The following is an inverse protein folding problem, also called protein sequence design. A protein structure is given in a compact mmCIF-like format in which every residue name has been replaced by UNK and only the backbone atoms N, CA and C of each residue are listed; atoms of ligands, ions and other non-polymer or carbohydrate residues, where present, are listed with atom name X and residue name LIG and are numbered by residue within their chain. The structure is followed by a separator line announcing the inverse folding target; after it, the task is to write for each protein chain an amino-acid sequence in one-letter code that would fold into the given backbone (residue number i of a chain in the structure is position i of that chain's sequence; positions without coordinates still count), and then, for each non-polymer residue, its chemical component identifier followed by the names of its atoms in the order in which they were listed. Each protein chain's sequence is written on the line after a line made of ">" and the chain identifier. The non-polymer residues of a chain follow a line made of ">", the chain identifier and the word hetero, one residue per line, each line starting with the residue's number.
data_IF_387082817478
#
_entry.id   IF_387082817478
#
_cell.length_a   1.000
_cell.length_b   1.000
_cell.length_c   1.000
_cell.angle_alpha   90.00
_cell.angle_beta   90.00
_cell.angle_gamma   90.00
#
_symmetry.space_group_name_H-M   'P 1'
#
loop_
_entity.id
_entity.type
_entity.pdbx_description
1 polymer ?
#
# COMPACT_ATOMS: atom_id res chain seq x y z
N UNK A 1 20.37 30.08 -19.84
CA UNK A 1 20.44 29.06 -20.85
C UNK A 1 19.44 28.00 -21.00
N UNK A 2 19.17 26.77 -19.87
CA UNK A 2 18.69 26.14 -19.51
C UNK A 2 17.33 26.48 -19.46
N UNK A 3 17.09 27.80 -18.44
CA UNK A 3 14.92 28.25 -18.33
C UNK A 3 14.63 28.49 -19.33
N UNK A 4 15.06 29.33 -19.60
CA UNK A 4 14.92 30.45 -20.88
C UNK A 4 14.54 29.31 -22.04
N UNK A 5 15.60 28.36 -21.96
CA UNK A 5 14.67 27.40 -23.52
C UNK A 5 13.67 26.82 -23.01
N UNK A 6 13.43 25.96 -21.44
CA UNK A 6 12.38 25.83 -21.50
C UNK A 6 10.66 26.57 -21.19
N UNK A 7 10.98 28.18 -21.12
CA UNK A 7 10.25 28.65 -21.08
C UNK A 7 9.42 28.75 -22.58
N UNK A 8 10.52 29.16 -23.28
CA UNK A 8 10.55 29.22 -24.74
C UNK A 8 9.53 27.72 -25.39
N UNK A 9 10.01 26.72 -25.04
CA UNK A 9 9.00 25.61 -25.09
C UNK A 9 8.11 25.46 -24.93
N UNK A 10 7.84 26.22 -23.33
CA UNK A 10 6.27 26.27 -23.09
C UNK A 10 5.57 26.80 -23.91
N UNK A 11 5.85 27.97 -23.70
CA UNK A 11 4.83 29.01 -24.66
C UNK A 11 4.75 28.76 -26.08
N UNK A 12 5.57 27.99 -26.43
CA UNK A 12 5.24 27.16 -27.92
C UNK A 12 4.39 26.21 -27.56
N UNK A 13 4.21 25.37 -26.86
CA UNK A 13 3.08 24.11 -26.53
C UNK A 13 1.69 25.30 -26.43
N UNK A 14 2.23 26.08 -25.03
CA UNK A 14 0.75 27.24 -25.14
C UNK A 14 0.34 27.46 -26.51
N UNK A 15 1.03 28.07 -27.26
CA UNK A 15 0.53 28.74 -28.13
C UNK A 15 -0.25 28.00 -29.43
N UNK A 16 -0.18 26.40 -29.06
CA UNK A 16 -1.02 25.69 -30.14
C UNK A 16 -2.53 25.07 -29.12
N UNK A 17 -2.45 25.66 -27.99
CA UNK A 17 -3.50 25.31 -27.73
C UNK A 17 -3.51 23.97 -26.13
N UNK A 18 -1.92 23.64 -26.10
CA UNK A 18 -1.21 22.41 -25.36
C UNK A 18 -1.07 23.01 -23.74
N UNK A 19 -1.32 21.66 -23.15
CA UNK A 19 -0.82 22.13 -21.95
C UNK A 19 0.31 20.80 -21.43
N UNK A 20 1.40 21.40 -20.87
CA UNK A 20 2.36 20.97 -20.29
C UNK A 20 2.36 20.15 -18.85
N UNK A 21 3.04 18.92 -18.57
CA UNK A 21 2.42 18.72 -17.38
C UNK A 21 4.33 18.31 -17.14
N UNK A 22 4.89 18.03 -15.73
CA UNK A 22 6.05 17.45 -15.73
C UNK A 22 5.50 16.65 -14.14
N UNK A 23 5.85 15.49 -14.72
CA UNK A 23 5.87 14.34 -13.18
C UNK A 23 6.79 13.71 -13.16
N UNK A 24 7.36 14.44 -11.75
CA UNK A 24 8.15 13.75 -10.63
C UNK A 24 7.71 12.39 -9.70
N UNK A 25 8.99 11.00 -10.24
CA UNK A 25 8.75 10.09 -9.07
C UNK A 25 9.90 9.77 -7.93
N UNK A 26 9.29 8.93 -7.09
CA UNK A 26 10.57 8.93 -5.92
C UNK A 26 11.28 10.45 -5.40
N UNK A 27 10.20 11.28 -5.44
CA UNK A 27 10.49 12.63 -5.27
C UNK A 27 11.05 13.16 -4.19
N UNK A 28 10.91 12.24 -3.17
CA UNK A 28 11.98 12.03 -1.89
C UNK A 28 13.47 11.88 -2.21
N UNK A 29 13.41 11.57 -2.74
CA UNK A 29 15.36 11.32 -3.12
C UNK A 29 16.16 12.25 -4.05
N UNK A 30 14.82 13.51 -4.33
CA UNK A 30 15.77 14.45 -4.80
C UNK A 30 16.73 15.49 -3.71
N UNK A 31 17.53 15.82 -4.32
CA UNK A 31 18.05 16.96 -3.27
C UNK A 31 17.69 18.21 -3.23
N UNK A 32 17.75 19.18 -2.35
CA UNK A 32 17.16 20.35 -1.97
C UNK A 32 17.57 21.68 -3.19
N UNK A 33 18.45 21.44 -3.59
CA UNK A 33 19.13 22.29 -5.01
C UNK A 33 17.75 22.18 -5.88
N UNK A 34 17.55 20.83 -6.64
CA UNK A 34 16.62 20.53 -7.50
C UNK A 34 15.34 20.69 -6.89
N UNK A 35 14.75 20.68 -5.39
CA UNK A 35 13.53 20.74 -5.15
C UNK A 35 13.28 22.64 -5.34
N UNK A 36 14.60 23.02 -4.81
CA UNK A 36 14.47 24.69 -5.28
C UNK A 36 14.64 25.02 -6.95
N UNK A 37 14.89 24.31 -7.65
CA UNK A 37 14.74 24.61 -9.30
C UNK A 37 13.27 24.50 -9.30
N UNK A 38 12.58 23.00 -8.94
CA UNK A 38 11.37 22.82 -9.11
C UNK A 38 10.37 24.04 -8.37
N UNK A 39 10.75 24.92 -7.43
CA UNK A 39 10.44 25.84 -7.08
C UNK A 39 9.63 26.94 -8.19
N UNK A 40 11.48 27.37 -9.30
CA UNK A 40 11.53 28.49 -9.84
C UNK A 40 10.60 28.13 -11.37
N UNK A 41 10.70 26.63 -11.51
CA UNK A 41 9.52 26.50 -12.64
C UNK A 41 8.49 26.49 -12.24
N UNK A 42 8.10 26.21 -10.94
CA UNK A 42 5.94 26.69 -10.77
C UNK A 42 5.92 28.15 -10.89
N UNK A 43 7.14 28.92 -11.40
CA UNK A 43 6.83 30.42 -11.95
C UNK A 43 6.43 30.77 -13.00
N UNK A 44 6.57 29.67 -13.96
CA UNK A 44 6.50 29.77 -15.18
C UNK A 44 4.84 30.01 -15.68
N UNK A 45 4.41 31.25 -15.81
CA UNK A 45 3.16 31.61 -15.77
C UNK A 45 2.74 32.52 -16.81
N UNK A 46 1.64 32.75 -18.05
CA UNK A 46 0.73 33.76 -18.17
C UNK A 46 0.55 35.11 -17.39
N UNK A 47 -0.26 35.79 -17.69
CA UNK A 47 -0.87 36.58 -17.43
C UNK A 47 -1.98 36.07 -17.03
N UNK A 48 -2.69 34.90 -17.53
CA UNK A 48 -3.84 34.33 -17.10
C UNK A 48 -3.64 32.57 -16.78
N UNK A 49 -2.76 32.23 -17.32
CA UNK A 49 -2.81 30.30 -16.96
C UNK A 49 -0.97 30.05 -16.59
N UNK A 50 -1.17 29.21 -16.40
CA UNK A 50 0.63 28.12 -15.94
C UNK A 50 1.04 27.14 -17.01
N UNK A 51 1.80 27.84 -17.39
CA UNK A 51 1.77 26.85 -18.64
C UNK A 51 2.94 25.92 -18.03
N UNK A 52 3.42 25.26 -16.72
CA UNK A 52 3.40 24.01 -16.40
C UNK A 52 2.82 23.90 -15.07
N UNK A 53 2.48 22.60 -15.43
CA UNK A 53 1.73 21.75 -13.96
C UNK A 53 2.79 20.85 -13.76
N UNK A 54 3.15 20.21 -12.02
CA UNK A 54 4.14 19.72 -11.36
C UNK A 54 3.51 18.73 -10.82
N UNK A 55 3.51 17.24 -10.93
CA UNK A 55 3.51 16.25 -9.73
C UNK A 55 4.75 16.00 -9.14
N UNK A 56 4.64 15.66 -8.21
CA UNK A 56 5.57 15.22 -7.36
C UNK A 56 4.72 13.94 -6.82
N UNK A 57 5.23 12.76 -6.95
CA UNK A 57 5.05 11.28 -6.75
C UNK A 57 6.35 11.09 -5.51
N UNK A 58 6.17 10.45 -4.72
CA UNK A 58 6.75 10.48 -3.40
C UNK A 58 6.36 9.71 -2.28
N UNK A 59 7.24 9.01 -1.24
CA UNK A 59 7.30 8.69 0.07
C UNK A 59 7.18 9.56 0.70
N UNK A 60 6.15 8.93 2.53
CA UNK A 60 5.71 10.20 3.21
C UNK A 60 6.69 10.79 3.49
N UNK A 61 7.87 10.45 3.06
CA UNK A 61 9.37 11.01 3.70
C UNK A 61 9.35 12.40 2.91
N UNK A 62 9.03 12.78 1.96
CA UNK A 62 8.81 13.49 0.70
C UNK A 62 7.86 14.97 1.44
N UNK A 63 6.85 14.39 2.25
CA UNK A 63 5.97 15.42 2.79
C UNK A 63 6.55 15.78 3.98
N UNK A 64 7.45 15.24 4.65
CA UNK A 64 8.38 15.71 6.36
C UNK A 64 9.42 16.12 5.52
N UNK A 65 10.21 16.25 4.51
CA UNK A 65 10.90 17.18 3.80
C UNK A 65 10.37 18.41 3.17
N UNK A 66 8.98 18.48 2.74
CA UNK A 66 8.36 19.76 2.40
C UNK A 66 8.10 20.59 3.33
N UNK A 67 7.91 20.38 4.76
CA UNK A 67 7.44 20.83 5.94
C UNK A 67 8.68 21.46 6.27
N UNK A 68 10.16 21.58 6.36
CA UNK A 68 11.25 21.77 6.39
C UNK A 68 10.88 23.32 6.32
N UNK A 69 12.10 24.23 7.21
CA UNK A 69 11.65 25.60 6.98
C UNK A 69 12.39 26.41 5.80
N UNK A 70 12.95 25.43 4.77
CA UNK A 70 13.98 25.55 3.97
C UNK A 70 13.41 25.48 2.72
N UNK A 71 12.09 24.72 2.56
CA UNK A 71 11.22 24.78 1.89
C UNK A 71 10.04 25.03 1.58
N UNK A 72 9.69 26.00 2.91
CA UNK A 72 8.52 26.33 3.03
C UNK A 72 7.74 26.92 1.83
N UNK A 73 8.40 27.81 0.82
CA UNK A 73 8.31 28.72 -0.14
C UNK A 73 7.65 27.86 -1.18
N UNK A 74 8.40 26.66 -1.66
CA UNK A 74 7.96 25.34 -2.48
C UNK A 74 6.61 24.78 -2.15
N UNK A 75 6.90 24.32 -0.77
CA UNK A 75 5.04 23.78 -0.13
C UNK A 75 4.10 24.69 -0.45
N UNK A 76 4.20 25.97 -0.12
CA UNK A 76 3.17 26.69 -0.26
C UNK A 76 2.54 26.48 -1.80
N UNK A 77 3.25 26.61 -2.92
CA UNK A 77 3.06 26.02 -4.50
C UNK A 77 1.78 25.01 -4.82
N UNK A 78 2.30 24.23 -3.66
CA UNK A 78 1.32 22.83 -3.92
C UNK A 78 -0.36 23.20 -3.60
N UNK A 79 -1.05 22.94 -4.08
CA UNK A 79 -2.65 23.40 -3.84
C UNK A 79 -2.98 22.33 -3.53
N UNK A 80 -2.94 20.97 -4.46
CA UNK A 80 -3.33 19.48 -3.80
C UNK A 80 -2.53 18.66 -3.43
N UNK A 81 -2.85 17.93 -2.71
CA UNK A 81 -2.09 16.99 -2.08
C UNK A 81 -3.00 15.59 -1.76
N UNK A 82 -2.51 14.58 -2.37
CA UNK A 82 -3.01 13.72 -1.82
C UNK A 82 -2.58 12.13 -1.26
N UNK A 83 -2.77 11.48 -0.27
CA UNK A 83 -2.58 10.42 0.31
C UNK A 83 -3.33 8.80 -0.19
N UNK A 84 -2.05 8.00 -0.96
CA UNK A 84 -2.30 6.95 -1.20
C UNK A 84 -2.71 6.05 -0.32
N UNK A 85 -4.06 5.70 0.37
CA UNK A 85 -4.37 4.69 1.41
C UNK A 85 -4.21 2.91 0.49
N UNK A 86 -3.53 2.37 1.69
CA UNK A 86 -3.47 1.05 1.58
C UNK A 86 -5.28 0.25 1.21
N UNK A 87 -5.44 -0.22 0.10
CA UNK A 87 -6.50 -1.08 -0.45
C UNK A 87 -7.20 -2.00 0.87
N UNK A 88 -8.51 -1.31 0.92
CA UNK A 88 -9.44 -2.36 1.91
C UNK A 88 -9.49 -3.59 1.31
N UNK A 89 -10.33 -5.05 2.43
CA UNK A 89 -10.49 -5.91 1.74
C UNK A 89 -11.23 -5.94 0.75
N UNK A 90 -12.32 -5.65 0.43
CA UNK A 90 -13.16 -5.50 -0.92
C UNK A 90 -12.09 -5.18 -2.14
N UNK A 91 -11.42 -4.05 -1.89
CA UNK A 91 -10.71 -3.40 -2.95
C UNK A 91 -9.49 -4.56 -3.39
N UNK A 92 -8.78 -5.52 -2.23
CA UNK A 92 -7.99 -6.24 -2.43
C UNK A 92 -8.62 -6.94 -3.62
N UNK A 93 -9.75 -7.78 -3.50
CA UNK A 93 -10.64 -9.14 -3.90
C UNK A 93 -10.34 -8.71 -5.63
N UNK A 94 -11.09 -7.04 -6.14
CA UNK A 94 -11.65 -6.96 -6.59
C UNK A 94 -9.94 -6.42 -7.31
N UNK A 95 -9.51 -5.89 -6.93
CA UNK A 95 -7.76 -5.43 -7.72
C UNK A 95 -7.41 -6.94 -8.20
N UNK A 96 -7.53 -8.13 -7.37
CA UNK A 96 -6.84 -9.23 -7.69
C UNK A 96 -7.84 -9.87 -8.68
N UNK A 97 -8.76 -9.84 -8.93
CA UNK A 97 -9.78 -10.39 -9.69
C UNK A 97 -9.93 -10.05 -11.41
N UNK A 98 -9.70 -8.67 -11.37
CA UNK A 98 -9.58 -7.75 -12.52
C UNK A 98 -7.78 -8.31 -13.06
N UNK A 99 -6.62 -8.44 -12.04
CA UNK A 99 -5.65 -8.73 -13.11
C UNK A 99 -5.85 -10.46 -13.58
N UNK A 100 -6.31 -11.16 -12.99
CA UNK A 100 -6.72 -12.36 -13.29
C UNK A 100 -7.72 -12.32 -14.67
N UNK A 101 -8.31 -11.56 -14.77
CA UNK A 101 -9.35 -11.43 -15.97
C UNK A 101 -8.30 -10.80 -17.06
N UNK A 102 -7.69 -9.88 -16.50
CA UNK A 102 -6.91 -9.47 -17.84
C UNK A 102 -5.43 -10.64 -18.47
N UNK A 103 -5.37 -11.35 -17.04
CA UNK A 103 -4.24 -12.74 -17.54
C UNK A 103 -5.78 -13.99 -18.28
N UNK A 104 -6.37 -13.90 -18.53
CA UNK A 104 -7.52 -14.26 -18.95
C UNK A 104 -7.77 -15.48 -18.43
N UNK A 105 -8.42 -15.34 -17.23
CA UNK A 105 -9.49 -16.07 -16.51
C UNK A 105 -9.98 -15.29 -15.46
N UNK A 106 -11.34 -15.49 -15.32
CA UNK A 106 -12.24 -14.93 -14.34
C UNK A 106 -13.06 -16.08 -13.19
N UNK A 107 -12.10 -17.20 -13.36
CA UNK A 107 -12.24 -18.47 -12.54
C UNK A 107 -11.75 -17.61 -10.92
N UNK A 108 -12.72 -18.14 -9.99
CA UNK A 108 -13.05 -17.82 -8.24
C UNK A 108 -11.06 -18.67 -8.15
N UNK A 109 -10.16 -18.28 -8.33
CA UNK A 109 -9.34 -18.88 -7.48
C UNK A 109 -8.86 -19.20 -6.15
N UNK A 110 -8.92 -17.63 -5.90
CA UNK A 110 -8.63 -18.16 -4.07
C UNK A 110 -10.65 -18.08 -3.40
N UNK A 111 -10.18 -18.84 -2.04
CA UNK A 111 -11.02 -19.21 -1.46
C UNK A 111 -11.58 -18.16 -0.32
N UNK A 112 -12.86 -17.87 0.32
CA UNK A 112 -12.95 -17.10 1.14
C UNK A 112 -11.96 -16.25 2.06
N UNK A 113 -11.33 -17.71 2.51
CA UNK A 113 -10.89 -17.56 3.91
C UNK A 113 -8.99 -17.35 3.28
N UNK A 114 -9.13 -17.59 1.83
CA UNK A 114 -7.76 -17.13 0.91
C UNK A 114 -7.73 -15.57 0.30
N UNK A 115 -8.77 -15.19 0.57
CA UNK A 115 -8.92 -13.59 0.34
C UNK A 115 -8.03 -12.50 1.79
N UNK A 116 -8.61 -13.48 2.93
CA UNK A 116 -8.50 -12.76 4.11
C UNK A 116 -7.22 -12.68 4.94
N UNK A 117 -6.63 -13.78 4.23
CA UNK A 117 -5.22 -14.04 4.14
C UNK A 117 -4.47 -13.60 3.87
N UNK A 118 -4.32 -13.15 2.37
CA UNK A 118 -3.97 -12.22 1.59
C UNK A 118 -4.43 -10.80 1.75
N UNK A 119 -5.40 -10.22 2.49
CA UNK A 119 -5.44 -8.68 2.73
C UNK A 119 -4.15 -9.17 4.41
N UNK A 120 -4.38 -9.55 5.14
CA UNK A 120 -3.77 -9.81 6.39
C UNK A 120 -2.13 -9.64 6.12
N UNK A 121 -1.78 -10.49 5.27
CA UNK A 121 -0.25 -10.56 4.94
C UNK A 121 0.06 -9.54 4.57
N UNK A 122 -0.55 -8.95 3.14
CA UNK A 122 -0.05 -7.46 1.75
C UNK A 122 -0.44 -6.48 2.96
N UNK A 123 -1.50 -6.11 4.00
CA UNK A 123 -1.77 -5.01 4.64
C UNK A 123 -2.39 -4.13 3.66
N UNK A 124 -3.06 -4.43 2.04
CA UNK A 124 -3.78 -3.77 0.86
C UNK A 124 -2.75 -3.08 0.84
N UNK A 125 -1.41 -3.72 0.41
CA UNK A 125 -0.28 -2.96 -0.06
C UNK A 125 -0.14 -3.92 -1.85
N UNK A 126 -0.35 -2.97 -3.02
CA UNK A 126 -0.49 -3.66 -4.55
C UNK A 126 0.66 -4.25 -4.76
N UNK A 127 2.05 -3.67 -4.14
CA UNK A 127 3.17 -4.95 -4.34
C UNK A 127 3.11 -5.81 -3.67
N UNK A 128 2.58 -5.93 -2.38
CA UNK A 128 2.88 -7.44 -1.41
C UNK A 128 1.57 -8.27 -1.79
N UNK A 129 0.29 -7.47 -2.51
CA UNK A 129 -0.74 -8.60 -2.69
C UNK A 129 -0.27 -9.36 -4.07
N UNK A 130 0.34 -8.39 -4.95
CA UNK A 130 1.00 -8.94 -6.26
C UNK A 130 1.75 -9.95 -6.06
N UNK A 131 2.93 -9.78 -5.03
CA UNK A 131 4.11 -10.96 -4.90
C UNK A 131 3.28 -11.84 -4.20
N UNK A 132 2.68 -11.97 -3.22
CA UNK A 132 2.34 -13.34 -2.36
C UNK A 132 1.22 -14.21 -3.14
N UNK A 133 0.80 -13.00 -3.80
CA UNK A 133 -0.66 -13.94 -4.70
C UNK A 133 -0.12 -14.62 -5.97
N UNK A 134 0.37 -14.00 -6.72
CA UNK A 134 1.72 -14.81 -7.57
C UNK A 134 2.07 -15.79 -7.15
N UNK A 135 3.03 -15.73 -6.08
CA UNK A 135 3.32 -17.08 -5.33
C UNK A 135 2.71 -18.25 -4.89
N UNK A 136 1.91 -17.78 -4.40
CA UNK A 136 0.76 -18.30 -3.58
C UNK A 136 -0.36 -19.48 -5.44
N UNK A 137 -0.11 -19.03 -6.46
CA UNK A 137 -0.73 -19.24 -7.62
C UNK A 137 0.01 -20.55 -7.76
N UNK A 138 1.22 -19.97 -7.89
CA UNK A 138 2.66 -20.52 -8.37
C UNK A 138 2.60 -21.94 -7.31
N UNK A 139 2.85 -21.70 -5.97
CA UNK A 139 2.59 -22.82 -5.37
C UNK A 139 1.36 -23.92 -5.41
N UNK A 140 -0.07 -23.23 -5.60
CA UNK A 140 -0.91 -24.17 -6.13
C UNK A 140 -1.16 -25.08 -7.64
N UNK A 141 -0.60 -24.56 -8.53
CA UNK A 141 -0.04 -25.02 -9.59
C UNK A 141 0.95 -26.09 -9.52
N UNK A 142 1.89 -25.94 -8.83
CA UNK A 142 2.82 -27.16 -8.27
C UNK A 142 1.97 -28.04 -7.95
N UNK A 143 1.26 -28.01 -6.98
CA UNK A 143 0.49 -29.24 -6.39
C UNK A 143 -1.25 -29.52 -6.45
N UNK A 144 -1.24 -29.36 -8.47
CA UNK A 144 -2.63 -29.33 -8.60
C UNK A 144 -3.46 -29.24 -8.29
N UNK A 145 -3.96 -27.85 -7.40
CA UNK A 145 -4.53 -27.59 -6.83
C UNK A 145 -5.66 -26.21 -7.10
N UNK A 146 -6.54 -26.32 -7.75
CA UNK A 146 -7.74 -25.39 -7.94
C UNK A 146 -7.97 -23.89 -7.65
N UNK A 147 -7.53 -24.02 -6.22
CA UNK A 147 -7.98 -23.06 -5.41
C UNK A 147 -7.05 -23.04 -4.24
N UNK A 148 -6.58 -21.49 -3.98
CA UNK A 148 -6.11 -20.89 -3.02
C UNK A 148 -5.96 -20.95 -1.82
N UNK A 149 -6.10 -21.62 -0.64
CA UNK A 149 -6.77 -21.53 0.49
C UNK A 149 -5.39 -20.35 1.52
N UNK A 150 -5.70 -20.37 2.54
CA UNK A 150 -4.91 -19.91 3.60
C UNK A 150 -3.82 -19.85 4.11
N UNK A 151 -3.68 -21.32 4.36
CA UNK A 151 -2.56 -21.71 4.59
C UNK A 151 -1.28 -21.70 3.24
N UNK A 152 -1.98 -21.55 1.57
CA UNK A 152 -0.74 -21.30 0.48
C UNK A 152 -0.58 -20.27 0.84
N UNK A 153 -1.58 -19.25 1.07
CA UNK A 153 -0.94 -17.63 1.12
C UNK A 153 -0.19 -17.22 1.99
N UNK A 154 -0.62 -18.21 3.72
CA UNK A 154 0.61 -17.69 4.40
C UNK A 154 1.84 -18.24 4.32
N UNK A 155 2.37 -19.90 3.68
CA UNK A 155 3.47 -20.39 2.80
C UNK A 155 4.08 -18.87 1.77
N UNK A 156 3.06 -18.85 1.17
CA UNK A 156 3.46 -17.83 0.14
C UNK A 156 4.24 -16.12 0.71
N UNK A 157 3.39 -15.96 1.36
CA UNK A 157 4.03 -14.44 2.78
C UNK A 157 5.38 -14.95 3.28
N UNK A 158 5.28 -16.00 4.18
CA UNK A 158 6.81 -16.28 4.73
C UNK A 158 7.95 -16.06 3.81
N UNK A 159 7.46 -16.75 2.63
CA UNK A 159 8.76 -16.28 1.10
C UNK A 159 9.27 -15.44 0.89
N UNK A 160 8.22 -14.24 0.98
CA UNK A 160 8.06 -12.88 0.06
C UNK A 160 8.65 -11.66 1.49
N UNK A 161 7.82 -12.40 2.50
CA UNK A 161 8.17 -11.28 3.67
C UNK A 161 9.50 -11.85 4.75
N UNK A 162 9.75 -12.97 4.18
CA UNK A 162 11.01 -13.62 5.40
C UNK A 162 10.15 -13.97 6.59
N UNK A 163 10.72 -15.08 6.93
CA UNK A 163 10.21 -16.12 8.27
C UNK A 163 10.53 -15.15 9.19
N UNK A 164 10.77 -14.03 9.70
CA UNK A 164 10.91 -13.65 10.94
C UNK A 164 9.03 -12.74 10.99
N UNK A 165 9.02 -11.93 9.89
CA UNK A 165 7.58 -11.06 10.10
C UNK A 165 6.29 -12.11 10.50
N UNK A 166 6.39 -13.67 9.86
CA UNK A 166 4.69 -13.32 10.10
C UNK A 166 4.64 -14.26 11.94
N UNK A 167 6.06 -14.55 12.36
CA UNK A 167 5.53 -15.07 13.77
C UNK A 167 5.21 -13.83 14.88
N UNK A 168 5.28 -12.91 14.71
CA UNK A 168 5.02 -11.53 15.33
C UNK A 168 3.60 -11.28 15.61
N UNK A 169 2.75 -11.88 14.57
CA UNK A 169 1.66 -11.76 14.46
C UNK A 169 0.75 -13.15 15.45
N UNK A 170 1.57 -13.75 15.66
CA UNK A 170 0.42 -15.37 16.38
C UNK A 170 0.47 -14.97 18.31
N UNK A 171 1.08 -14.31 18.47
CA UNK A 171 1.31 -13.98 19.89
C UNK A 171 0.43 -12.95 20.82
N UNK A 172 -0.93 -12.32 19.71
CA UNK A 172 -1.74 -12.11 20.54
C UNK A 172 -3.34 -12.75 21.23
N UNK A 173 -2.97 -14.09 21.03
CA UNK A 173 -3.85 -15.42 21.57
C UNK A 173 -3.55 -15.95 22.61
N UNK A 174 -2.35 -15.99 23.38
CA UNK A 174 -1.59 -16.01 24.33
C UNK A 174 -2.11 -15.99 25.59
N UNK A 175 -2.78 -15.01 25.82
CA UNK A 175 -3.49 -14.39 27.29
C UNK A 175 -4.90 -15.28 27.14
N UNK A 176 -5.51 -15.51 26.02
CA UNK A 176 -6.60 -16.43 26.10
C UNK A 176 -6.49 -18.04 26.97
N UNK A 177 -5.11 -18.26 26.63
CA UNK A 177 -5.02 -20.00 27.61
C UNK A 177 -4.79 -20.07 29.24
N UNK A 178 -4.56 -19.04 29.60
CA UNK A 178 -4.84 -18.71 31.12
C UNK A 178 -6.19 -18.40 31.61
N UNK A 179 -7.39 -17.65 31.18
CA UNK A 179 -8.39 -17.73 31.19
C UNK A 179 -9.47 -19.02 30.40
N UNK A 180 -9.17 -19.53 30.05
CA UNK A 180 -10.20 -21.12 30.25
C UNK A 180 -9.18 -22.15 30.92
N UNK A 181 -8.31 -22.34 31.34
CA UNK A 181 -7.49 -23.20 32.42
C UNK A 181 -8.55 -22.33 33.66
N UNK A 182 -8.72 -21.24 34.09
CA UNK A 182 -9.23 -20.68 35.43
C UNK A 182 -10.58 -21.15 35.59
N UNK A 183 -11.35 -20.73 34.15
CA UNK A 183 -12.98 -21.21 34.09
C UNK A 183 -12.87 -22.85 34.33
N UNK A 184 -12.10 -23.45 33.53
CA UNK A 184 -12.51 -25.40 34.03
C UNK A 184 -11.97 -25.41 35.40
N UNK A 185 -11.03 -24.74 36.22
CA UNK A 185 -10.60 -25.22 37.16
C UNK A 185 -11.49 -24.65 38.04
N UNK A 186 -12.72 -23.26 38.15
CA UNK A 186 -13.94 -22.99 38.68
C UNK A 186 -14.60 -23.82 38.61
N UNK A 187 -14.91 -24.57 37.18
CA UNK A 187 -16.29 -25.55 36.84
C UNK A 187 -15.59 -26.67 37.65
N UNK A 188 -14.35 -27.19 37.84
CA UNK A 188 -14.11 -28.38 38.28
C UNK A 188 -14.32 -28.48 39.72
N UNK A 189 -14.05 -27.38 40.43
CA UNK A 189 -13.96 -27.04 41.78
C UNK A 189 -15.96 -26.62 41.93
N UNK A 190 -16.35 -26.18 41.49
CA UNK A 190 -17.91 -26.17 41.41
C UNK A 190 -18.49 -27.64 41.55
N UNK A 191 -18.15 -28.35 40.84
CA UNK A 191 -18.82 -29.84 40.94
C UNK A 191 -18.15 -30.43 42.36
N UNK A 192 -17.33 -30.62 42.71
CA UNK A 192 -16.52 -30.81 44.07
C UNK A 192 -17.23 -30.27 45.08
N UNK A 193 -17.97 -29.23 45.36
CA UNK A 193 -18.34 -28.54 46.57
C UNK A 193 -19.97 -28.56 46.70
N UNK A 194 -20.67 -28.99 45.64
CA UNK A 194 -22.02 -29.24 45.32
C UNK A 194 -22.25 -30.45 47.05
N UNK A 195 -22.78 -29.98 47.94
CA UNK A 195 -22.84 -30.60 48.77
C UNK A 195 -24.29 -32.02 48.63
N UNK A 196 -23.89 -33.12 48.90
CA UNK A 196 -24.92 -34.68 48.28
C UNK A 196 -25.73 -33.99 49.37
N UNK A 197 -27.21 -33.19 49.36
CA UNK A 197 -28.00 -33.51 50.17
C UNK A 197 -28.94 -34.85 49.97
N UNK A 198 -29.03 -35.26 51.86
CA UNK A 198 -29.98 -36.57 51.67
C UNK A 198 -31.17 -36.15 51.97
#
# INVERSE_FOLDING_TARGET
>A
QSIESITEFLLNVYSQGGYSVLIIDEAQHLDSSVLELIRLLTNLETHEDKLLQIILLGQPELQQRLNQYSLRQLNQRFTARYHLKPLSIYQVRDYVSHRLAVAGTEKQLFSPAGWMALYRYSRGIPRLINLIADRALMGAYSKNRYSVGPIMIQKAAQEVLGAKVTRNQSSSASWLAPLIFVCLFAFMASVFYLPVSK
#
